data_IF_044438415052
#
_entry.id   IF_044438415052
#
_cell.length_a   1.000
_cell.length_b   1.000
_cell.length_c   1.000
_cell.angle_alpha   90.00
_cell.angle_beta   90.00
_cell.angle_gamma   90.00
#
_symmetry.space_group_name_H-M   'P 1'
#
loop_
_entity.id
_entity.type
_entity.pdbx_description
1 polymer ?
#
# COMPACT_ATOMS: atom_id res chain seq x y z
N UNK A 1 -3.40 28.08 19.84
CA UNK A 1 -4.10 27.25 18.22
C UNK A 1 -4.23 27.78 17.10
N UNK A 2 -3.33 28.47 16.62
CA UNK A 2 -3.45 29.31 15.41
C UNK A 2 -4.60 28.73 14.51
N UNK A 3 -5.38 29.50 13.67
CA UNK A 3 -6.33 29.04 12.96
C UNK A 3 -5.62 29.16 10.91
N UNK A 4 -4.16 28.97 11.76
CA UNK A 4 -3.35 28.70 10.32
C UNK A 4 -3.14 27.21 10.12
N UNK A 5 -3.39 26.26 11.18
CA UNK A 5 -3.34 24.49 11.13
C UNK A 5 -4.57 23.92 10.59
N UNK A 6 -5.89 25.10 11.00
CA UNK A 6 -7.01 24.30 10.33
C UNK A 6 -6.91 24.26 8.93
N UNK A 7 -6.65 25.64 8.22
CA UNK A 7 -6.78 26.23 6.74
C UNK A 7 -5.79 24.89 5.92
N UNK A 8 -4.47 24.23 6.39
CA UNK A 8 -3.21 23.49 5.68
C UNK A 8 -3.99 22.47 5.84
N UNK A 9 -4.41 21.94 7.37
CA UNK A 9 -5.45 20.20 7.41
C UNK A 9 -6.86 20.40 6.41
N UNK A 10 -7.32 21.39 5.94
CA UNK A 10 -8.53 21.73 5.06
C UNK A 10 -8.23 21.56 3.67
N UNK A 11 -6.94 22.12 3.41
CA UNK A 11 -6.50 22.18 1.81
C UNK A 11 -5.62 20.39 1.74
N UNK A 12 -4.88 20.16 3.06
CA UNK A 12 -4.60 18.50 2.71
C UNK A 12 -5.43 17.62 2.60
N UNK A 13 -6.59 17.42 3.33
CA UNK A 13 -8.01 17.01 2.73
C UNK A 13 -8.53 17.03 1.76
N UNK A 14 -8.81 18.06 1.17
CA UNK A 14 -9.54 18.51 -0.27
C UNK A 14 -8.30 18.42 -1.20
N UNK A 15 -7.22 18.33 -1.14
CA UNK A 15 -6.13 17.68 -2.20
C UNK A 15 -6.03 16.11 -2.18
N UNK A 16 -6.12 15.33 -0.87
CA UNK A 16 -6.16 13.75 -0.70
C UNK A 16 -7.57 13.47 -1.39
N UNK A 17 -9.04 14.02 -1.00
CA UNK A 17 -10.10 13.63 -1.62
C UNK A 17 -10.08 13.94 -3.11
N UNK A 18 -9.65 15.31 -3.73
CA UNK A 18 -9.34 15.69 -4.69
C UNK A 18 -9.05 14.65 -5.78
N UNK A 19 -7.30 14.54 -5.27
CA UNK A 19 -6.29 13.05 -5.95
C UNK A 19 -7.56 11.69 -6.09
N UNK A 20 -7.98 11.31 -4.32
CA UNK A 20 -8.19 10.18 -4.04
C UNK A 20 -9.91 10.21 -5.50
N UNK A 21 -10.18 11.20 -5.18
CA UNK A 21 -11.56 10.91 -6.21
C UNK A 21 -11.46 11.08 -7.95
N UNK A 22 -10.02 11.67 -8.44
CA UNK A 22 -9.74 11.89 -9.65
C UNK A 22 -9.33 10.55 -10.18
N UNK A 23 -8.00 9.29 -9.03
CA UNK A 23 -7.90 8.41 -9.36
C UNK A 23 -9.25 7.26 -9.23
N UNK A 24 -9.87 7.30 -8.22
CA UNK A 24 -10.97 6.82 -8.65
C UNK A 24 -12.08 6.72 -9.62
N UNK A 25 -12.03 8.12 -10.32
CA UNK A 25 -12.70 8.58 -11.28
C UNK A 25 -11.92 8.35 -12.55
N UNK A 26 -10.95 7.97 -12.39
CA UNK A 26 -9.92 7.73 -13.62
C UNK A 26 -10.00 5.71 -13.61
N UNK A 27 -10.17 5.26 -12.39
CA UNK A 27 -10.89 3.98 -12.45
C UNK A 27 -9.10 3.00 -12.75
N UNK A 28 -9.51 1.54 -12.38
CA UNK A 28 -8.49 0.54 -12.58
C UNK A 28 -8.10 0.38 -14.02
N UNK A 29 -9.12 0.44 -14.97
CA UNK A 29 -8.76 0.57 -16.43
C UNK A 29 -7.72 1.37 -17.34
N UNK A 30 -7.45 2.98 -16.23
CA UNK A 30 -6.51 3.59 -16.97
C UNK A 30 -5.26 3.42 -16.21
N UNK A 31 -4.86 3.25 -14.90
CA UNK A 31 -3.73 3.03 -14.47
C UNK A 31 -2.91 1.92 -14.36
N UNK A 32 -2.44 0.64 -15.35
CA UNK A 32 -1.78 -0.60 -15.10
C UNK A 32 -0.40 -0.18 -13.70
N UNK A 33 -0.04 -1.56 -13.46
CA UNK A 33 0.97 -1.44 -12.18
C UNK A 33 1.94 -0.46 -12.31
N UNK A 34 2.53 -0.71 -13.85
CA UNK A 34 4.31 -0.51 -14.11
C UNK A 34 3.68 1.31 -14.24
N UNK A 35 2.67 1.71 -14.95
CA UNK A 35 2.21 3.17 -14.30
C UNK A 35 1.64 3.70 -13.18
N UNK A 36 1.65 2.73 -12.92
CA UNK A 36 2.11 3.54 -10.94
C UNK A 36 2.85 3.16 -10.55
N UNK A 37 3.99 2.40 -10.60
CA UNK A 37 5.57 2.49 -10.13
C UNK A 37 6.13 3.28 -10.42
N UNK A 38 5.95 4.09 -11.46
CA UNK A 38 6.77 5.42 -12.49
C UNK A 38 6.33 6.69 -11.99
N UNK A 39 4.84 6.40 -11.08
CA UNK A 39 4.46 7.60 -10.31
C UNK A 39 5.21 7.96 -8.54
N UNK A 40 6.18 6.74 -8.10
CA UNK A 40 6.62 6.40 -7.12
C UNK A 40 7.88 7.20 -7.20
N UNK A 41 8.37 7.54 -8.29
CA UNK A 41 9.54 8.77 -8.38
C UNK A 41 9.63 9.46 -8.98
N UNK A 42 8.12 10.29 -8.41
CA UNK A 42 7.50 11.98 -8.56
C UNK A 42 7.71 12.18 -6.93
N UNK A 43 8.19 13.16 -7.02
CA UNK A 43 8.54 14.09 -6.29
C UNK A 43 7.17 15.05 -5.45
N UNK A 44 6.78 14.95 -6.12
CA UNK A 44 5.29 15.29 -4.89
C UNK A 44 4.64 13.95 -3.66
N UNK A 45 4.33 14.64 -2.85
CA UNK A 45 3.87 13.75 -1.68
C UNK A 45 2.52 13.26 -1.52
N UNK A 46 1.77 14.34 -2.14
CA UNK A 46 0.13 13.51 -2.63
C UNK A 46 0.49 13.03 -3.43
N UNK A 47 1.14 12.84 -4.52
CA UNK A 47 0.89 12.11 -5.81
C UNK A 47 1.54 10.71 -4.63
N UNK A 48 2.68 10.53 -4.42
CA UNK A 48 3.00 9.31 -4.02
C UNK A 48 2.46 8.99 -2.51
N UNK A 49 1.63 9.56 -2.03
CA UNK A 49 0.57 8.74 -0.81
C UNK A 49 -0.43 7.93 -1.88
N UNK A 50 -1.03 8.68 -2.57
CA UNK A 50 -1.94 8.37 -3.24
C UNK A 50 -1.82 7.39 -4.38
N UNK A 51 -0.46 7.09 -4.74
CA UNK A 51 -0.24 5.97 -5.55
C UNK A 51 0.04 4.82 -4.92
N UNK A 52 0.45 4.79 -3.67
CA UNK A 52 0.64 3.84 -2.77
C UNK A 52 -0.45 3.13 -2.12
N UNK A 53 -1.25 3.97 -1.99
CA UNK A 53 -2.66 3.68 -1.34
C UNK A 53 -3.51 2.51 -2.53
N UNK A 54 -3.09 3.49 -3.82
CA UNK A 54 -3.99 2.56 -5.31
C UNK A 54 -3.34 1.15 -5.04
N UNK A 55 -2.15 1.05 -4.99
CA UNK A 55 -0.84 0.13 -5.16
C UNK A 55 -1.14 -0.83 -4.20
N UNK A 56 -1.44 -0.35 -3.23
CA UNK A 56 -2.07 -1.46 -2.07
C UNK A 56 -3.88 -2.02 -2.22
N UNK A 57 -4.31 -1.27 -2.25
CA UNK A 57 -6.00 -1.95 -2.80
C UNK A 57 -6.23 -2.24 -4.00
N UNK A 58 -5.29 -2.66 -4.86
CA UNK A 58 -5.60 -2.86 -6.30
C UNK A 58 -4.83 -3.80 -7.10
N UNK A 59 -2.84 -4.03 -6.37
CA UNK A 59 -2.38 -4.30 -6.65
C UNK A 59 -1.32 -5.31 -5.82
N UNK A 60 -1.78 -5.57 -4.25
CA UNK A 60 -1.48 -6.02 -3.24
C UNK A 60 -0.64 -6.98 -3.25
N UNK A 61 -1.03 -7.99 -4.11
CA UNK A 61 -0.09 -8.91 -4.58
C UNK A 61 1.17 -8.53 -5.32
N UNK A 62 1.47 -7.96 -5.89
CA UNK A 62 2.20 -7.24 -7.30
C UNK A 62 3.44 -6.81 -6.42
N UNK A 63 3.07 -6.41 -4.96
CA UNK A 63 4.11 -5.52 -4.05
C UNK A 63 5.45 -6.14 -4.07
N UNK A 64 6.29 -6.21 -3.92
CA UNK A 64 7.59 -6.72 -2.61
C UNK A 64 7.91 -6.63 -1.47
N UNK A 65 8.04 -7.72 -0.76
CA UNK A 65 8.68 -7.51 0.09
C UNK A 65 8.69 -5.77 0.85
N UNK A 66 10.21 -5.28 -0.10
CA UNK A 66 10.57 -4.28 0.48
C UNK A 66 9.60 -2.95 -0.26
N UNK A 67 8.89 -3.15 -1.03
CA UNK A 67 8.09 -1.96 -1.28
C UNK A 67 6.79 -1.75 -0.12
N UNK A 68 6.56 -3.02 0.67
CA UNK A 68 5.81 -3.34 1.54
C UNK A 68 5.69 -2.21 3.22
N UNK A 69 7.18 -2.81 3.28
CA UNK A 69 8.12 -1.94 4.12
C UNK A 69 8.71 -0.59 4.18
N UNK A 70 8.70 -0.25 2.70
CA UNK A 70 8.95 1.06 2.44
C UNK A 70 7.47 1.45 2.50
N UNK A 71 6.73 1.45 2.47
CA UNK A 71 5.18 1.79 2.20
C UNK A 71 4.81 2.19 3.94
N UNK A 72 5.05 1.22 4.86
CA UNK A 72 5.11 0.99 6.46
C UNK A 72 6.07 2.06 7.05
N UNK A 73 6.96 1.91 6.42
CA UNK A 73 7.85 2.81 7.74
C UNK A 73 8.44 4.71 6.93
N UNK A 74 7.97 4.88 5.66
CA UNK A 74 8.27 6.04 4.91
C UNK A 74 7.04 6.94 4.73
N UNK A 75 6.25 6.01 4.36
CA UNK A 75 4.59 6.93 3.92
C UNK A 75 4.24 7.86 5.50
N UNK A 76 4.06 9.26 4.74
CA UNK A 76 3.42 10.18 5.79
C UNK A 76 1.75 9.67 5.99
N UNK A 77 1.13 8.81 5.33
CA UNK A 77 -0.06 8.40 5.38
C UNK A 77 -0.62 7.33 6.35
N UNK A 78 -1.38 7.18 7.53
CA UNK A 78 -1.16 6.14 8.79
C UNK A 78 -2.44 5.20 7.65
N UNK A 79 -3.14 5.67 7.12
CA UNK A 79 -4.06 4.44 6.49
C UNK A 79 -2.99 3.58 5.62
N UNK A 80 -2.51 4.39 4.83
CA UNK A 80 -1.26 3.59 3.48
C UNK A 80 -0.16 2.66 4.75
N UNK A 81 0.40 2.97 5.61
CA UNK A 81 1.10 2.45 6.56
C UNK A 81 0.29 1.46 7.18
N UNK A 82 -1.19 1.27 7.81
CA UNK A 82 -1.47 0.58 8.22
C UNK A 82 -2.33 -1.02 7.29
N UNK A 83 -2.24 -0.29 6.06
CA UNK A 83 -3.08 -1.29 4.81
C UNK A 83 -1.37 -1.73 4.61
N UNK A 84 -0.54 -1.52 4.12
CA UNK A 84 1.00 -2.02 3.82
C UNK A 84 1.51 -3.28 5.31
N UNK A 85 1.20 -2.63 6.14
CA UNK A 85 1.10 -3.70 7.50
C UNK A 85 0.17 -5.19 7.29
N UNK A 86 -1.43 -4.76 7.12
CA UNK A 86 -2.14 -5.86 6.88
C UNK A 86 -1.90 -6.49 5.74
N UNK A 87 -1.48 -6.35 4.53
CA UNK A 87 -0.53 -7.08 3.56
C UNK A 87 0.96 -7.96 4.21
N UNK A 88 1.41 -7.20 4.73
CA UNK A 88 2.54 -8.05 5.12
C UNK A 88 2.52 -9.33 6.26
N UNK A 89 1.22 -8.93 7.06
CA UNK A 89 0.71 -10.14 8.12
C UNK A 89 0.00 -10.93 7.13
N UNK A 90 -1.05 -10.67 6.37
CA UNK A 90 -1.69 -11.64 5.56
C UNK A 90 -0.24 -12.90 4.87
N UNK A 91 0.48 -11.93 4.41
CA UNK A 91 1.54 -12.83 3.82
C UNK A 91 2.07 -14.05 4.60
N UNK A 92 2.80 -13.16 5.83
CA UNK A 92 3.13 -13.89 6.96
C UNK A 92 2.27 -15.62 7.40
N UNK A 93 1.08 -15.07 7.42
CA UNK A 93 0.37 -15.81 7.80
C UNK A 93 0.17 -17.31 6.91
N UNK A 94 -0.03 -16.58 5.46
CA UNK A 94 0.30 -18.03 4.46
C UNK A 94 1.41 -18.46 4.16
N UNK A 95 2.19 -17.89 4.57
CA UNK A 95 4.10 -18.74 4.90
C UNK A 95 4.21 -19.29 5.80
N UNK A 96 3.82 -19.13 6.98
CA UNK A 96 3.52 -19.93 8.01
C UNK A 96 2.58 -20.99 8.13
N UNK A 97 1.31 -20.95 7.04
CA UNK A 97 0.32 -22.29 6.54
C UNK A 97 1.34 -22.78 5.61
N UNK A 98 1.93 -22.24 4.94
CA UNK A 98 2.69 -23.14 3.87
C UNK A 98 3.79 -24.37 4.24
N UNK A 99 4.46 -23.35 5.54
CA UNK A 99 5.87 -24.12 6.01
C UNK A 99 4.91 -25.60 7.05
N UNK A 100 3.91 -25.39 7.98
CA UNK A 100 3.06 -26.02 8.47
C UNK A 100 2.71 -27.68 7.80
N UNK A 101 2.48 -27.22 6.31
CA UNK A 101 1.85 -27.83 5.27
C UNK A 101 3.34 -28.92 5.31
N UNK A 102 4.01 -28.14 4.68
CA UNK A 102 5.53 -28.92 4.25
C UNK A 102 6.23 -29.63 5.12
N UNK A 103 6.20 -29.36 6.39
CA UNK A 103 7.01 -30.30 7.76
C UNK A 103 5.92 -31.48 7.50
N UNK A 104 4.96 -31.07 7.38
CA UNK A 104 3.80 -32.31 7.66
C UNK A 104 3.93 -33.41 6.65
N UNK A 105 4.53 -32.74 5.42
CA UNK A 105 4.80 -33.74 4.29
C UNK A 105 5.99 -33.93 4.44
N UNK A 106 6.70 -33.84 5.11
CA UNK A 106 8.22 -34.35 5.27
C UNK A 106 8.09 -35.56 6.17
N UNK A 107 7.44 -35.47 7.00
CA UNK A 107 7.04 -36.44 8.44
C UNK A 107 6.43 -37.39 8.08
N UNK A 108 5.66 -37.13 6.67
CA UNK A 108 4.87 -39.03 6.05
C UNK A 108 6.38 -39.62 5.30
N UNK A 109 7.08 -38.74 4.84
CA UNK A 109 8.04 -40.14 4.25
C UNK A 109 9.46 -40.31 4.77
N UNK A 110 9.23 -39.46 5.86
CA UNK A 110 10.36 -40.08 7.15
C UNK A 110 9.77 -41.09 7.97
N UNK A 111 8.89 -41.62 7.97
CA UNK A 111 8.20 -42.55 8.93
C UNK A 111 8.57 -43.83 7.87
#
# INVERSE_FOLDING_TARGET
MDGKYSELFGIYHVTKILFQKTIERIGKENFDYDTLLGFLEHNNSSVLEGTRRILLLHYPEKLSRNMLYEFRDLSGDYDVQTMALGVLEERKVQEDGLRKRADNVVALFTC
#
